data_IF_856017317783
#
_entry.id   IF_856017317783
#
_cell.length_a   1.000
_cell.length_b   1.000
_cell.length_c   1.000
_cell.angle_alpha   90.00
_cell.angle_beta   90.00
_cell.angle_gamma   90.00
#
_symmetry.space_group_name_H-M   'P 1'
#
loop_
_entity.id
_entity.type
_entity.pdbx_description
1 polymer ?
#
# COMPACT_ATOMS: atom_id res chain seq x y z
N UNK A 1 9.55 7.02 16.94
CA UNK A 1 8.65 6.63 16.36
C UNK A 1 7.08 7.26 17.20
N UNK A 2 6.46 8.06 16.65
CA UNK A 2 5.17 8.58 17.03
C UNK A 2 4.43 7.93 15.73
N UNK A 3 3.23 7.71 16.42
CA UNK A 3 1.79 7.19 15.91
C UNK A 3 1.04 7.99 15.61
N UNK A 4 0.37 8.22 14.56
CA UNK A 4 -0.74 9.45 13.92
C UNK A 4 -1.98 8.64 14.18
N UNK A 5 -3.05 9.28 14.47
CA UNK A 5 -3.81 9.33 14.57
C UNK A 5 -5.06 9.76 13.89
N UNK A 6 -5.59 9.47 12.58
CA UNK A 6 -7.00 10.04 11.74
C UNK A 6 -8.28 9.81 12.12
N UNK A 7 -9.20 10.59 12.85
CA UNK A 7 -10.55 10.08 12.97
C UNK A 7 -11.82 10.90 11.95
N UNK A 8 -12.08 10.03 11.02
CA UNK A 8 -13.10 10.55 10.64
C UNK A 8 -14.60 10.61 11.33
N UNK A 9 -15.00 11.39 10.90
CA UNK A 9 -17.13 11.03 11.10
C UNK A 9 -17.60 12.08 10.67
N UNK A 10 -19.22 12.38 10.26
CA UNK A 10 -20.12 13.20 9.78
C UNK A 10 -20.48 13.81 10.46
N UNK A 11 -19.74 15.39 10.15
CA UNK A 11 -20.28 16.26 10.94
C UNK A 11 -21.92 16.47 11.09
N UNK A 12 -22.48 16.61 9.70
CA UNK A 12 -24.01 17.08 9.67
C UNK A 12 -24.75 16.25 10.49
N UNK A 13 -24.51 14.90 10.80
CA UNK A 13 -25.17 13.87 11.80
C UNK A 13 -25.53 14.03 13.19
N UNK A 14 -24.37 14.67 13.65
CA UNK A 14 -24.20 15.40 14.89
C UNK A 14 -25.19 17.34 15.25
N UNK A 15 -26.42 16.71 15.58
CA UNK A 15 -26.71 17.99 16.15
C UNK A 15 -25.93 19.44 17.27
N UNK A 16 -26.27 20.21 16.28
CA UNK A 16 -24.70 21.55 16.76
C UNK A 16 -23.50 21.62 15.44
N UNK A 17 -24.12 20.43 14.84
CA UNK A 17 -23.08 19.84 13.68
C UNK A 17 -21.59 19.86 14.28
N UNK A 18 -20.37 19.47 13.20
CA UNK A 18 -18.73 19.61 13.73
C UNK A 18 -18.17 20.50 14.77
N UNK A 19 -18.73 21.63 14.87
CA UNK A 19 -18.73 22.31 15.81
C UNK A 19 -18.76 21.50 17.56
N UNK A 20 -19.95 20.94 17.40
CA UNK A 20 -20.46 20.46 18.50
C UNK A 20 -19.25 19.62 19.60
N UNK A 21 -18.33 18.63 18.48
CA UNK A 21 -17.27 17.88 19.23
C UNK A 21 -16.20 18.73 19.26
N UNK A 22 -15.69 19.21 17.79
CA UNK A 22 -14.06 20.16 17.41
C UNK A 22 -14.28 20.78 18.37
N UNK A 23 -15.41 21.92 19.62
CA UNK A 23 -14.78 23.04 19.95
C UNK A 23 -14.66 22.67 21.60
N UNK A 24 -15.30 21.98 22.14
CA UNK A 24 -14.94 21.48 23.20
C UNK A 24 -13.60 20.11 23.47
N UNK A 25 -13.28 19.21 22.51
CA UNK A 25 -12.23 18.43 21.67
C UNK A 25 -10.88 19.53 21.73
N UNK A 26 -10.84 20.83 22.00
CA UNK A 26 -10.23 21.48 21.87
C UNK A 26 -9.45 21.37 20.28
N UNK A 27 -10.46 20.66 19.18
CA UNK A 27 -9.39 20.23 17.83
C UNK A 27 -9.61 21.41 17.16
N UNK A 28 -8.88 22.32 16.66
CA UNK A 28 -8.88 24.07 15.86
C UNK A 28 -8.35 23.39 14.36
N UNK A 29 -8.34 24.55 13.84
CA UNK A 29 -7.84 24.26 12.10
C UNK A 29 -6.72 23.87 12.27
N UNK A 30 -5.68 23.55 13.16
CA UNK A 30 -4.11 22.78 13.21
C UNK A 30 -4.58 21.55 13.05
N UNK A 31 -5.72 20.75 13.43
CA UNK A 31 -5.63 19.82 13.30
C UNK A 31 -7.25 18.71 13.22
N UNK A 32 -7.92 19.58 12.35
CA UNK A 32 -8.90 19.33 12.17
C UNK A 32 -9.42 20.12 10.54
N UNK A 33 -9.61 19.10 9.65
CA UNK A 33 -10.16 19.35 8.38
C UNK A 33 -11.64 19.16 8.14
N UNK A 34 -12.08 20.15 8.01
CA UNK A 34 -13.83 20.38 7.62
C UNK A 34 -14.56 20.65 6.26
N UNK A 35 -14.99 19.66 5.25
CA UNK A 35 -14.73 20.02 3.88
C UNK A 35 -16.49 19.20 3.66
N UNK A 36 -16.92 20.52 2.27
CA UNK A 36 -17.80 19.63 1.89
C UNK A 36 -18.18 18.14 1.53
N UNK A 37 -18.89 16.96 1.78
CA UNK A 37 -18.44 15.48 1.87
C UNK A 37 -19.63 15.39 0.21
N UNK A 38 -19.85 14.04 -0.12
CA UNK A 38 -20.13 13.44 -1.33
C UNK A 38 -21.97 13.76 -0.56
N UNK A 39 -22.54 15.06 -0.79
CA UNK A 39 -24.41 14.89 -0.91
C UNK A 39 -24.98 16.07 -0.52
N UNK A 40 -25.83 16.27 -0.78
CA UNK A 40 -26.77 17.49 -0.03
C UNK A 40 -26.36 17.71 1.78
N UNK A 41 -25.77 18.55 1.69
CA UNK A 41 -25.65 19.12 3.29
C UNK A 41 -24.23 17.61 3.81
N UNK A 42 -23.93 17.24 3.29
CA UNK A 42 -22.69 16.46 3.79
C UNK A 42 -21.73 17.09 4.04
N UNK A 43 -21.54 16.62 5.45
CA UNK A 43 -19.97 17.45 5.92
C UNK A 43 -19.04 16.12 6.54
N UNK A 44 -17.99 16.31 5.85
CA UNK A 44 -16.96 15.50 6.29
C UNK A 44 -15.79 16.19 7.11
N UNK A 45 -15.72 15.57 8.52
CA UNK A 45 -14.75 16.24 9.13
C UNK A 45 -13.70 14.94 9.67
N UNK A 46 -12.00 15.20 9.19
CA UNK A 46 -10.74 14.54 9.76
C UNK A 46 -9.95 14.97 10.65
N UNK A 47 -9.89 14.53 11.80
CA UNK A 47 -9.21 15.22 12.66
C UNK A 47 -7.89 14.53 12.95
N UNK A 48 -6.21 15.17 12.31
CA UNK A 48 -5.07 14.21 12.51
C UNK A 48 -4.68 14.31 14.08
N UNK A 49 -4.18 13.94 14.74
CA UNK A 49 -3.69 13.86 16.50
C UNK A 49 -2.26 12.91 16.66
N UNK A 50 -1.56 13.03 17.33
CA UNK A 50 -0.49 12.02 17.87
C UNK A 50 -1.75 11.42 18.67
N UNK A 51 -1.34 9.83 18.43
CA UNK A 51 -1.83 9.11 19.57
C UNK A 51 -1.82 9.36 21.07
N UNK A 52 -0.93 9.75 21.63
CA UNK A 52 -0.60 10.62 23.12
C UNK A 52 -1.38 11.88 22.94
N UNK A 53 -1.40 12.38 22.41
CA UNK A 53 -2.38 13.80 22.13
C UNK A 53 -3.54 13.92 23.16
N UNK A 54 -3.30 14.57 24.15
CA UNK A 54 -4.39 14.86 25.07
C UNK A 54 -6.14 14.72 24.73
N UNK A 55 -6.45 15.37 22.97
CA UNK A 55 -7.38 16.01 22.68
C UNK A 55 -7.86 14.57 22.22
N UNK A 56 -7.32 13.62 21.74
CA UNK A 56 -7.92 12.33 21.09
C UNK A 56 -9.09 11.72 22.25
N UNK A 57 -8.40 11.80 23.09
CA UNK A 57 -9.72 10.63 24.11
C UNK A 57 -10.77 11.22 24.57
N UNK A 58 -10.45 12.83 24.60
CA UNK A 58 -11.56 13.70 24.48
C UNK A 58 -12.90 13.47 23.43
N UNK A 59 -12.41 13.80 22.06
CA UNK A 59 -12.71 14.06 20.70
C UNK A 59 -13.86 12.57 20.76
N UNK A 60 -12.92 11.19 21.39
CA UNK A 60 -13.51 10.07 21.04
C UNK A 60 -14.33 9.58 21.59
N UNK A 61 -15.00 10.35 23.09
CA UNK A 61 -15.61 9.92 24.09
C UNK A 61 -16.66 11.23 23.41
N UNK A 62 -16.29 12.31 23.21
CA UNK A 62 -17.95 13.34 22.68
C UNK A 62 -18.38 12.18 21.40
N UNK A 63 -17.76 12.29 20.42
CA UNK A 63 -18.59 11.17 19.07
C UNK A 63 -19.08 10.08 19.58
N UNK A 64 -18.85 9.76 20.81
CA UNK A 64 -19.77 8.36 21.26
C UNK A 64 -20.93 8.73 21.98
N UNK A 65 -20.52 9.58 22.82
CA UNK A 65 -21.68 10.55 23.23
C UNK A 65 -22.79 11.05 22.57
N UNK A 66 -22.38 11.83 21.40
CA UNK A 66 -23.57 11.82 20.29
C UNK A 66 -23.93 10.92 19.49
N UNK A 67 -23.36 9.49 19.95
CA UNK A 67 -23.58 7.85 18.95
C UNK A 67 -23.30 8.40 17.76
N UNK A 68 -22.27 9.18 17.39
CA UNK A 68 -21.87 8.95 15.86
C UNK A 68 -20.48 7.75 15.37
N UNK A 69 -21.09 7.55 14.19
CA UNK A 69 -20.47 6.10 13.92
C UNK A 69 -18.59 7.22 13.17
N UNK A 70 -17.49 6.46 14.07
CA UNK A 70 -16.53 7.11 13.70
C UNK A 70 -15.19 5.88 12.78
N UNK A 71 -14.96 6.51 11.73
CA UNK A 71 -13.45 5.60 11.96
C UNK A 71 -12.02 6.08 12.60
N UNK A 72 -11.26 5.11 12.71
CA UNK A 72 -10.23 5.44 12.90
C UNK A 72 -9.14 4.67 12.38
N UNK A 73 -8.32 5.92 11.65
CA UNK A 73 -6.75 5.02 11.00
C UNK A 73 -5.38 4.96 12.02
N UNK A 74 -4.83 4.59 12.14
CA UNK A 74 -3.37 4.27 12.65
C UNK A 74 -2.47 4.19 12.07
N UNK A 75 -1.37 5.56 12.17
CA UNK A 75 0.13 5.01 10.78
C UNK A 75 1.22 5.64 12.05
N UNK A 76 2.04 4.61 11.92
CA UNK A 76 3.27 5.32 12.76
C UNK A 76 4.12 5.91 11.67
N UNK A 77 4.59 7.32 11.97
CA UNK A 77 5.34 8.29 11.00
C UNK A 77 7.35 7.85 11.43
N UNK A 78 7.82 7.86 10.45
CA UNK A 78 9.32 7.73 10.56
C UNK A 78 10.18 9.00 9.81
N UNK A 79 11.41 9.00 10.74
CA UNK A 79 12.38 9.90 10.15
C UNK A 79 13.05 9.09 8.87
N UNK A 80 14.12 9.92 8.50
CA UNK A 80 15.07 9.48 7.43
C UNK A 80 16.10 8.89 7.82
N UNK A 81 16.66 8.97 9.05
CA UNK A 81 17.41 8.24 10.12
C UNK A 81 16.45 6.52 10.63
N UNK A 82 16.02 6.82 11.16
CA UNK A 82 14.78 5.68 11.34
C UNK A 82 14.79 4.85 10.48
N UNK A 83 14.27 5.14 8.85
CA UNK A 83 14.20 4.63 7.45
C UNK A 83 15.49 4.41 7.30
N UNK A 84 16.45 5.14 7.15
CA UNK A 84 18.09 4.66 6.77
C UNK A 84 17.93 3.22 7.62
N UNK A 85 18.61 3.17 8.87
CA UNK A 85 19.02 2.27 9.75
C UNK A 85 17.93 0.91 10.10
N UNK A 86 17.03 0.90 9.36
CA UNK A 86 16.08 -0.34 9.28
C UNK A 86 16.77 -1.37 8.36
N UNK A 87 16.44 -2.48 8.30
CA UNK A 87 17.08 -3.48 7.89
C UNK A 87 16.56 -3.87 6.14
N UNK A 88 15.18 -3.65 6.53
CA UNK A 88 14.24 -3.94 5.42
C UNK A 88 13.05 -2.77 5.36
N UNK A 89 12.75 -2.25 4.49
CA UNK A 89 11.68 -1.21 4.40
C UNK A 89 10.69 -1.68 3.64
N UNK A 90 9.08 -1.91 3.90
CA UNK A 90 8.13 -2.24 2.73
C UNK A 90 7.96 -0.93 1.99
N UNK A 91 7.47 -1.04 0.74
CA UNK A 91 6.96 -0.03 -0.20
C UNK A 91 5.52 -0.25 -0.24
N UNK A 92 4.96 0.53 0.45
CA UNK A 92 3.46 1.22 0.36
C UNK A 92 2.77 2.54 -0.25
N UNK A 93 2.43 2.13 -1.51
CA UNK A 93 1.96 3.01 -2.31
C UNK A 93 0.71 3.81 -1.98
N UNK A 94 0.77 4.69 -1.96
CA UNK A 94 -0.21 5.76 -1.61
C UNK A 94 -1.51 5.62 -2.78
N UNK A 95 -3.02 5.65 -2.29
CA UNK A 95 -3.61 4.79 -3.25
C UNK A 95 -4.07 6.10 -4.48
N UNK A 96 -3.70 7.33 -4.40
CA UNK A 96 -3.13 8.64 -5.28
C UNK A 96 -2.52 7.95 -6.43
N UNK A 97 -1.39 7.02 -6.41
CA UNK A 97 -0.71 6.56 -7.28
C UNK A 97 -1.28 5.87 -8.38
N UNK A 98 -2.46 4.98 -7.98
CA UNK A 98 -2.91 3.50 -8.74
C UNK A 98 -3.18 3.97 -9.38
N UNK A 99 -3.36 3.43 -10.88
CA UNK A 99 -3.81 3.17 -12.44
C UNK A 99 -4.09 1.42 -12.60
N UNK A 100 -5.10 1.71 -13.32
CA UNK A 100 -5.90 0.46 -13.80
C UNK A 100 -4.89 -0.41 -14.52
N UNK A 101 -4.46 -1.87 -14.55
CA UNK A 101 -3.90 -2.76 -15.30
C UNK A 101 -4.20 -4.07 -14.67
N UNK A 102 -3.25 -4.86 -15.39
CA UNK A 102 -3.22 -6.42 -14.73
C UNK A 102 -3.82 -6.95 -15.86
N UNK A 103 -4.71 -8.21 -15.44
CA UNK A 103 -5.45 -9.18 -16.15
C UNK A 103 -6.79 -8.66 -16.88
N UNK A 104 -7.55 -7.89 -16.45
CA UNK A 104 -8.54 -7.31 -16.68
C UNK A 104 -8.34 -6.51 -18.46
N UNK A 105 -6.45 -5.77 -18.38
CA UNK A 105 -6.55 -5.14 -19.53
C UNK A 105 -5.72 -6.00 -20.67
N UNK A 106 -5.80 -7.34 -19.92
CA UNK A 106 -5.32 -8.31 -21.19
C UNK A 106 -3.19 -9.06 -20.82
N UNK A 107 -2.54 -8.55 -19.56
CA UNK A 107 -1.79 -8.89 -19.08
C UNK A 107 -1.93 -10.65 -18.56
N UNK A 108 -1.08 -11.19 -19.14
CA UNK A 108 -1.17 -12.83 -18.75
C UNK A 108 -0.60 -13.42 -17.91
N UNK A 109 -1.11 -14.52 -17.38
CA UNK A 109 -0.64 -15.16 -15.78
C UNK A 109 -0.20 -16.57 -16.65
N UNK A 110 0.54 -17.17 -15.47
CA UNK A 110 0.88 -18.84 -15.71
C UNK A 110 0.16 -18.83 -14.31
N UNK A 111 -0.95 -19.71 -14.35
CA UNK A 111 -1.83 -20.37 -13.03
C UNK A 111 -1.03 -22.13 -12.85
N UNK A 112 -0.68 -22.71 -13.70
CA UNK A 112 -0.10 -23.84 -13.48
C UNK A 112 0.09 -24.66 -12.28
N UNK A 113 0.71 -23.72 -11.16
CA UNK A 113 1.12 -23.85 -10.10
C UNK A 113 0.55 -23.38 -8.78
N UNK A 114 -0.26 -21.83 -9.54
CA UNK A 114 -1.08 -21.06 -8.39
C UNK A 114 -1.98 -21.97 -8.19
N UNK A 115 -2.19 -21.22 -6.34
CA UNK A 115 -2.96 -21.98 -5.33
C UNK A 115 -5.00 -21.80 -6.58
N UNK A 116 -5.21 -23.01 -6.46
CA UNK A 116 -6.90 -23.19 -7.50
C UNK A 116 -7.86 -22.50 -6.99
N UNK A 117 -7.66 -22.06 -5.46
CA UNK A 117 -8.65 -21.25 -4.50
C UNK A 117 -8.66 -19.76 -4.85
N UNK A 118 -7.43 -19.26 -4.50
CA UNK A 118 -6.79 -18.09 -4.71
C UNK A 118 -6.33 -17.26 -5.53
N UNK A 119 -5.17 -17.89 -6.19
CA UNK A 119 -4.69 -17.72 -7.54
C UNK A 119 -3.16 -17.04 -7.08
N UNK A 120 -3.14 -17.72 -5.73
CA UNK A 120 -1.67 -16.94 -5.15
C UNK A 120 -0.65 -18.29 -5.82
N UNK A 121 0.64 -17.29 -6.07
CA UNK A 121 1.25 -17.66 -6.89
C UNK A 121 1.75 -17.67 -8.48
N UNK A 122 0.48 -17.24 -8.96
CA UNK A 122 0.09 -17.06 -10.51
C UNK A 122 1.39 -16.18 -10.91
N UNK A 123 2.14 -16.34 -12.08
CA UNK A 123 3.10 -16.26 -12.36
C UNK A 123 2.85 -15.57 -13.50
N UNK A 124 3.61 -14.01 -13.57
CA UNK A 124 2.96 -12.76 -14.81
C UNK A 124 4.06 -13.40 -15.94
N UNK A 125 3.38 -13.83 -17.29
CA UNK A 125 4.28 -13.83 -18.48
C UNK A 125 4.21 -13.31 -19.90
N UNK A 126 3.50 -12.45 -19.39
CA UNK A 126 3.50 -10.97 -20.52
C UNK A 126 4.04 -9.55 -19.75
N UNK A 127 4.43 -8.70 -21.02
CA UNK A 127 4.69 -7.42 -20.08
C UNK A 127 3.23 -7.17 -19.46
N UNK A 128 3.38 -6.07 -18.42
CA UNK A 128 2.71 -5.76 -17.80
C UNK A 128 1.55 -4.12 -18.89
N UNK A 129 0.41 -4.65 -18.89
CA UNK A 129 -0.34 -3.96 -19.59
C UNK A 129 -1.43 -2.90 -18.69
N UNK A 130 -1.49 -1.67 -18.88
CA UNK A 130 -2.58 -0.75 -18.36
C UNK A 130 -3.15 0.02 -19.05
N UNK A 131 -3.97 0.58 -18.26
CA UNK A 131 -5.18 1.41 -18.74
C UNK A 131 -4.61 2.59 -19.11
N UNK A 132 -4.36 2.35 -20.58
CA UNK A 132 -4.46 3.69 -21.81
C UNK A 132 -5.32 5.04 -21.42
N UNK A 133 -6.42 4.74 -21.09
CA UNK A 133 -7.26 6.11 -20.82
C UNK A 133 -6.92 6.86 -19.46
N UNK A 134 -5.93 6.38 -18.53
CA UNK A 134 -5.66 6.54 -17.32
C UNK A 134 -4.46 7.67 -17.18
N UNK A 135 -3.54 7.14 -18.20
CA UNK A 135 -1.90 7.80 -18.84
C UNK A 135 -1.74 9.32 -18.03
N UNK A 136 -2.62 10.29 -17.87
CA UNK A 136 -2.72 11.45 -16.73
C UNK A 136 -1.99 11.28 -16.25
N UNK A 137 -2.83 10.13 -15.12
CA UNK A 137 -2.54 10.36 -13.82
C UNK A 137 -0.65 9.83 -13.88
N UNK A 138 -0.31 9.11 -14.56
CA UNK A 138 1.45 9.06 -14.88
C UNK A 138 2.21 10.48 -14.76
N UNK A 139 1.23 11.50 -15.73
CA UNK A 139 2.03 12.72 -15.38
C UNK A 139 2.91 13.21 -14.78
N UNK A 140 4.72 13.80 -14.79
CA UNK A 140 4.83 14.82 -13.31
C UNK A 140 5.35 13.53 -12.31
N UNK A 141 4.98 12.19 -12.75
CA UNK A 141 5.47 11.20 -11.61
C UNK A 141 6.56 10.18 -12.17
N UNK A 142 7.39 9.94 -10.89
CA UNK A 142 8.57 8.80 -11.55
C UNK A 142 8.63 7.36 -11.31
N UNK A 143 7.32 7.14 -10.51
CA UNK A 143 6.80 5.90 -10.09
C UNK A 143 5.50 5.88 -9.82
N UNK A 144 4.91 4.41 -9.92
CA UNK A 144 3.25 4.56 -9.83
C UNK A 144 3.19 3.09 -9.42
N UNK A 145 2.06 2.85 -9.01
CA UNK A 145 1.58 1.11 -8.75
C UNK A 145 0.33 0.93 -9.69
N UNK A 146 -0.35 -0.15 -9.52
CA UNK A 146 -1.45 -0.92 -10.22
C UNK A 146 -2.18 -1.02 -9.00
N UNK A 147 -3.76 -1.40 -8.89
CA UNK A 147 -4.53 -1.94 -8.21
C UNK A 147 -4.38 -3.10 -7.76
N UNK A 148 -3.59 -3.96 -8.63
CA UNK A 148 -2.36 -5.40 -8.43
C UNK A 148 -1.25 -5.49 -7.47
N UNK A 149 -1.16 -3.91 -7.10
CA UNK A 149 0.01 -3.69 -6.26
C UNK A 149 1.25 -3.96 -7.15
N UNK A 150 1.30 -3.74 -8.56
CA UNK A 150 2.40 -3.55 -9.46
C UNK A 150 3.24 -2.31 -8.98
N UNK A 151 4.54 -2.30 -8.86
CA UNK A 151 5.17 -1.14 -9.30
C UNK A 151 5.57 -0.87 -10.51
N UNK A 152 5.09 0.40 -11.13
CA UNK A 152 6.14 0.61 -12.10
C UNK A 152 7.06 1.61 -12.32
N UNK A 153 7.89 1.94 -12.65
CA UNK A 153 8.82 3.51 -12.87
C UNK A 153 9.37 3.72 -14.56
N UNK A 154 9.68 5.17 -13.90
CA UNK A 154 10.07 5.76 -15.43
C UNK A 154 11.19 5.21 -15.80
N UNK A 155 11.67 4.83 -17.00
CA UNK A 155 12.57 4.60 -17.77
C UNK A 155 14.72 5.01 -17.17
N UNK A 156 13.83 5.88 -16.71
CA UNK A 156 15.31 6.85 -16.39
C UNK A 156 15.62 6.46 -14.76
N UNK A 157 14.24 6.11 -13.76
CA UNK A 157 14.66 5.65 -11.87
C UNK A 157 14.96 4.11 -12.65
N UNK A 158 14.32 3.44 -13.78
CA UNK A 158 14.65 1.79 -13.66
C UNK A 158 16.10 1.90 -14.27
N UNK A 159 16.82 2.95 -14.94
CA UNK A 159 18.32 2.64 -15.12
C UNK A 159 18.97 2.63 -14.00
N UNK A 160 18.61 4.10 -13.18
CA UNK A 160 19.69 4.42 -11.68
C UNK A 160 19.66 3.29 -10.92
N UNK A 161 18.49 2.27 -10.63
CA UNK A 161 18.09 1.06 -9.63
C UNK A 161 18.94 -0.22 -10.61
N UNK A 162 18.75 -0.15 -11.93
CA UNK A 162 19.86 -1.15 -12.78
C UNK A 162 21.66 -0.57 -12.39
N UNK A 163 21.63 0.40 -12.46
CA UNK A 163 23.44 0.62 -12.42
C UNK A 163 23.73 1.11 -11.03
N UNK A 164 22.75 0.73 -10.45
CA UNK A 164 23.05 0.73 -8.90
C UNK A 164 23.84 -0.49 -7.74
N UNK A 165 23.65 -1.76 -8.52
CA UNK A 165 24.32 -2.77 -8.82
C UNK A 165 23.01 -3.69 -7.60
N UNK A 166 21.54 -2.55 -7.70
CA UNK A 166 20.19 -3.36 -6.87
C UNK A 166 20.37 -4.91 -7.34
N UNK A 167 20.09 -5.52 -5.85
CA UNK A 167 19.89 -6.98 -6.21
C UNK A 167 18.76 -7.58 -5.71
N UNK A 168 17.98 -8.29 -6.67
CA UNK A 168 17.07 -9.47 -6.86
C UNK A 168 15.98 -8.44 -7.46
N UNK A 169 16.25 -7.73 -7.88
CA UNK A 169 15.71 -6.54 -9.30
C UNK A 169 15.52 -7.20 -10.68
N UNK A 170 14.34 -7.29 -11.61
CA UNK A 170 14.60 -7.40 -13.00
C UNK A 170 13.09 -6.04 -13.13
N UNK A 171 13.31 -6.42 -14.80
CA UNK A 171 12.30 -4.80 -15.01
C UNK A 171 11.77 -5.71 -16.31
N UNK A 172 10.99 -5.65 -16.40
CA UNK A 172 9.52 -5.54 -17.38
C UNK A 172 8.97 -4.91 -17.77
N UNK A 173 8.95 -4.38 -19.69
CA UNK A 173 8.19 -3.62 -20.47
C UNK A 173 6.77 -2.99 -20.47
N UNK A 174 6.35 -1.92 -19.53
CA UNK A 174 5.46 -1.38 -19.90
C UNK A 174 4.43 -0.97 -20.77
N UNK A 175 3.17 -1.48 -20.85
CA UNK A 175 2.53 -0.84 -22.31
C UNK A 175 1.09 -0.25 -22.07
N UNK A 176 0.81 0.66 -22.78
CA UNK A 176 -1.07 1.06 -22.30
C UNK A 176 -1.26 0.32 -23.11
N UNK A 177 -2.60 0.31 -22.95
CA UNK A 177 -3.55 -0.83 -23.90
C UNK A 177 -5.07 0.61 -23.65
N UNK A 178 -5.61 0.29 -24.99
CA UNK A 178 -6.95 1.33 -25.29
C UNK A 178 -7.57 0.47 -25.52
N UNK A 179 -9.18 0.83 -25.39
CA UNK A 179 -10.39 -0.03 -26.18
C UNK A 179 -10.17 -0.66 -27.12
N UNK A 180 -9.76 0.24 -28.25
CA UNK A 180 -9.39 0.18 -29.60
C UNK A 180 -8.41 -1.03 -29.68
N UNK A 181 -7.97 -1.84 -28.90
CA UNK A 181 -6.99 -2.84 -29.20
C UNK A 181 -5.55 -2.30 -29.33
N UNK A 182 -5.76 -0.24 -28.99
CA UNK A 182 -4.17 -0.22 -29.87
C UNK A 182 -3.16 -0.27 -28.66
N UNK A 183 -1.86 -0.87 -28.72
CA UNK A 183 -0.70 -0.87 -27.47
C UNK A 183 0.36 -0.39 -28.53
N UNK A 184 1.27 0.48 -27.14
CA UNK A 184 2.08 0.90 -27.42
C UNK A 184 2.86 0.78 -26.28
N UNK A 185 4.55 0.69 -26.44
CA UNK A 185 5.03 0.83 -25.33
C UNK A 185 5.14 2.06 -24.49
N UNK A 186 5.18 2.03 -23.40
CA UNK A 186 5.45 3.24 -22.43
C UNK A 186 6.94 3.41 -22.14
N UNK A 187 7.75 4.69 -21.40
CA UNK A 187 9.01 4.69 -21.57
C UNK A 187 9.02 3.97 -19.51
N UNK A 188 8.44 3.18 -19.41
CA UNK A 188 8.11 3.04 -17.97
C UNK A 188 8.54 1.52 -17.79
N UNK A 189 8.69 1.05 -17.03
CA UNK A 189 9.05 -0.35 -16.10
C UNK A 189 8.74 -0.90 -15.40
N UNK A 190 8.39 -1.88 -15.02
CA UNK A 190 7.35 -2.74 -14.06
C UNK A 190 8.67 -3.48 -13.66
N UNK A 191 8.43 -3.44 -12.22
CA UNK A 191 9.67 -3.86 -11.08
C UNK A 191 9.33 -5.32 -11.50
N UNK A 192 10.41 -6.01 -10.58
CA UNK A 192 10.07 -7.38 -10.88
C UNK A 192 11.01 -8.60 -9.25
N UNK A 193 10.68 -8.38 -8.60
CA UNK A 193 11.06 -8.92 -7.50
C UNK A 193 11.76 -10.76 -8.05
N UNK A 194 12.81 -10.85 -7.63
CA UNK A 194 13.20 -12.21 -8.10
C UNK A 194 12.88 -13.57 -6.63
N UNK A 195 13.10 -12.47 -5.17
CA UNK A 195 12.67 -13.35 -4.47
C UNK A 195 11.93 -13.25 -3.72
N UNK A 196 10.97 -14.06 -2.95
CA UNK A 196 10.14 -13.92 -1.91
C UNK A 196 10.58 -14.39 -0.41
N UNK A 197 10.89 -13.70 0.48
CA UNK A 197 10.82 -14.27 1.93
C UNK A 197 10.42 -15.69 2.83
N UNK A 198 10.61 -15.53 3.28
CA UNK A 198 9.69 -16.68 4.22
C UNK A 198 8.42 -16.10 4.75
N UNK A 199 7.84 -16.80 5.59
CA UNK A 199 6.70 -15.97 6.30
C UNK A 199 7.18 -15.24 7.13
N UNK A 200 6.41 -13.70 7.38
CA UNK A 200 6.63 -12.98 8.40
C UNK A 200 6.43 -13.75 9.56
N UNK A 201 6.40 -13.29 11.29
CA UNK A 201 6.49 -13.42 12.23
C UNK A 201 5.40 -13.22 12.67
N UNK A 202 4.44 -14.41 13.65
CA UNK A 202 3.26 -13.94 14.20
C UNK A 202 3.18 -12.88 14.84
N UNK A 203 4.23 -12.16 15.35
CA UNK A 203 4.30 -10.61 16.11
C UNK A 203 4.23 -9.92 15.32
N UNK A 204 3.84 -9.89 13.94
CA UNK A 204 3.28 -8.47 12.82
C UNK A 204 1.61 -7.97 13.22
N UNK A 205 1.86 -7.21 13.06
CA UNK A 205 0.72 -6.55 14.04
C UNK A 205 -0.18 -5.48 12.51
N UNK A 206 -1.50 -5.24 13.07
CA UNK A 206 -1.67 -4.30 12.28
C UNK A 206 -2.31 -5.21 10.39
N UNK A 207 -2.68 -6.05 10.40
CA UNK A 207 -2.75 -7.06 9.47
C UNK A 207 -3.84 -8.20 10.46
N UNK A 208 -4.86 -8.40 9.19
CA UNK A 208 -5.93 -9.45 9.35
C UNK A 208 -5.70 -10.61 8.45
N UNK A 209 -5.56 -11.57 8.85
CA UNK A 209 -5.47 -13.06 8.49
C UNK A 209 -7.23 -14.08 7.90
N UNK A 210 -8.00 -14.08 6.96
CA UNK A 210 -8.47 -14.93 6.84
C UNK A 210 -8.05 -15.88 6.67
N UNK A 211 -8.52 -17.31 6.90
CA UNK A 211 -8.73 -18.77 6.72
C UNK A 211 -9.07 -19.02 5.64
N UNK A 212 -9.76 -17.89 4.47
CA UNK A 212 -10.27 -18.18 3.35
C UNK A 212 -9.71 -19.54 2.69
N UNK A 213 -8.49 -20.05 2.71
CA UNK A 213 -7.68 -20.71 1.52
C UNK A 213 -6.67 -21.71 2.04
N UNK A 214 -6.68 -22.81 2.16
CA UNK A 214 -5.89 -23.80 2.82
C UNK A 214 -4.18 -23.49 2.02
N UNK A 215 -3.85 -22.65 1.21
CA UNK A 215 -2.55 -22.34 1.12
C UNK A 215 -1.99 -21.88 2.30
N UNK A 216 -2.28 -21.44 2.88
CA UNK A 216 -1.92 -20.03 3.83
C UNK A 216 -1.05 -18.68 3.14
N UNK A 217 -1.24 -18.36 2.14
CA UNK A 217 -0.54 -17.36 1.89
C UNK A 217 -1.41 -16.51 1.47
N UNK A 218 -2.55 -16.54 1.22
CA UNK A 218 -3.64 -15.27 0.92
C UNK A 218 -4.37 -14.95 1.58
N UNK A 219 -5.46 -14.20 1.71
CA UNK A 219 -6.49 -13.69 2.37
C UNK A 219 -5.49 -12.53 3.50
N UNK A 220 -4.48 -12.09 3.50
CA UNK A 220 -3.87 -11.44 3.64
C UNK A 220 -4.62 -9.59 3.55
N UNK A 221 -5.04 -8.71 4.55
CA UNK A 221 -5.27 -7.31 4.52
C UNK A 221 -5.08 -6.73 5.75
N UNK A 222 -4.48 -5.36 5.04
CA UNK A 222 -4.20 -4.69 6.51
C UNK A 222 -5.62 -3.75 6.99
N UNK A 223 -5.14 -3.64 8.26
CA UNK A 223 -6.44 -2.67 9.38
C UNK A 223 -6.38 -2.00 9.96
N UNK A 224 -7.09 -0.59 9.71
CA UNK A 224 -7.03 1.08 9.82
C UNK A 224 -6.73 0.87 11.67
N UNK A 225 -6.97 -0.22 12.32
CA UNK A 225 -7.33 -0.37 13.79
C UNK A 225 -5.92 -0.25 14.48
N UNK A 226 -4.82 -0.98 13.66
CA UNK A 226 -3.70 -1.09 14.07
C UNK A 226 -2.88 -0.52 12.80
N UNK A 227 -1.38 -0.44 13.33
CA UNK A 227 -0.19 0.13 12.47
C UNK A 227 -0.12 -0.85 11.82
N UNK A 228 -0.05 -1.22 10.77
CA UNK A 228 0.84 -2.28 10.12
C UNK A 228 2.46 -2.23 10.56
N UNK A 229 3.06 -3.15 11.19
CA UNK A 229 4.40 -3.53 11.42
C UNK A 229 4.43 -4.67 11.34
N UNK A 230 5.67 -4.94 10.64
CA UNK A 230 5.88 -6.27 10.36
C UNK A 230 7.28 -6.66 10.87
N UNK A 231 7.51 -8.24 11.19
CA UNK A 231 8.21 -8.21 12.26
C UNK A 231 8.70 -9.41 11.41
N UNK A 232 10.28 -9.80 11.03
CA UNK A 232 10.76 -10.96 10.17
C UNK A 232 11.64 -11.49 11.43
N UNK A 233 12.35 -12.88 11.86
CA UNK A 233 13.50 -13.55 12.27
C UNK A 233 14.84 -13.44 11.70
N UNK A 234 15.85 -12.62 12.15
CA UNK A 234 17.38 -12.58 11.67
C UNK A 234 17.69 -13.36 10.65
N UNK A 235 17.39 -14.44 11.32
CA UNK A 235 17.84 -16.15 10.29
C UNK A 235 16.81 -16.26 8.94
N UNK A 236 15.73 -15.27 8.37
CA UNK A 236 14.80 -15.67 7.53
C UNK A 236 15.63 -14.56 6.79
N UNK A 237 16.47 -13.42 7.05
CA UNK A 237 16.77 -12.46 5.94
C UNK A 237 18.32 -12.76 5.86
N UNK A 238 18.81 -13.98 6.32
CA UNK A 238 20.25 -13.94 5.90
C UNK A 238 20.83 -13.95 4.84
N UNK A 239 19.75 -14.25 3.67
CA UNK A 239 20.09 -14.64 2.54
C UNK A 239 19.30 -13.11 1.69
N UNK A 240 18.79 -12.06 2.37
CA UNK A 240 17.93 -11.75 1.45
C UNK A 240 18.47 -10.40 1.01
N UNK A 241 17.84 -10.29 -0.55
CA UNK A 241 18.23 -9.06 -1.50
C UNK A 241 18.08 -7.88 -1.05
N UNK A 242 18.09 -6.83 -1.98
CA UNK A 242 18.54 -5.73 -2.29
C UNK A 242 16.30 -5.33 -2.49
N UNK A 243 15.91 -5.92 -3.20
CA UNK A 243 14.62 -6.13 -3.43
C UNK A 243 13.49 -7.31 -3.47
N UNK A 244 12.72 -7.58 -3.16
CA UNK A 244 12.12 -9.15 -2.39
C UNK A 244 10.73 -8.96 -2.12
N UNK A 245 10.05 -9.95 -2.14
CA UNK A 245 8.52 -9.67 -1.79
C UNK A 245 8.24 -10.53 -0.51
N UNK A 246 7.01 -10.21 0.21
CA UNK A 246 6.54 -11.24 1.35
C UNK A 246 5.84 -12.45 0.82
N UNK A 247 6.31 -13.69 1.91
CA UNK A 247 5.47 -14.77 1.53
C UNK A 247 4.03 -14.78 1.03
N UNK A 248 3.14 -13.91 2.24
CA UNK A 248 2.18 -13.49 2.43
C UNK A 248 1.68 -12.16 0.95
N UNK A 249 0.63 -13.16 0.57
CA UNK A 249 -0.41 -12.34 -0.13
C UNK A 249 -2.02 -11.61 0.16
N UNK A 250 -1.41 -10.35 -0.42
CA UNK A 250 -2.64 -9.50 0.42
C UNK A 250 -3.48 -9.17 -0.81
N UNK A 251 -4.98 -8.63 -0.23
CA UNK A 251 -6.18 -8.36 -1.16
C UNK A 251 -6.90 -9.24 -0.64
N UNK A 252 -8.05 -9.06 -1.65
CA UNK A 252 -9.28 -9.97 -1.38
C UNK A 252 -9.52 -10.83 -3.03
N UNK A 253 -8.63 -12.20 -2.46
CA UNK A 253 -8.98 -12.50 -4.65
C UNK A 253 -10.04 -12.92 -4.68
N UNK A 254 -10.10 -13.11 -6.16
CA UNK A 254 -11.72 -13.15 -7.03
C UNK A 254 -10.88 -13.93 -8.15
N UNK A 255 -10.49 -15.63 -7.93
CA UNK A 255 -10.45 -16.58 -8.84
C UNK A 255 -11.00 -17.35 -9.18
N UNK A 256 -11.40 -17.70 -10.02
CA UNK A 256 -12.20 -18.78 -10.37
C UNK A 256 -12.13 -19.78 -11.20
N UNK A 257 -10.82 -19.61 -11.84
CA UNK A 257 -10.17 -20.72 -13.26
C UNK A 257 -10.11 -19.70 -14.31
N UNK A 258 -10.56 -18.47 -14.31
CA UNK A 258 -10.16 -17.67 -15.30
C UNK A 258 -9.32 -16.59 -14.84
N UNK A 259 -7.89 -16.37 -15.87
CA UNK A 259 -7.46 -15.30 -15.76
C UNK A 259 -7.93 -13.72 -16.06
N UNK A 260 -8.81 -14.12 -16.93
CA UNK A 260 -9.29 -12.52 -17.70
C UNK A 260 -9.92 -11.46 -16.86
N UNK A 261 -11.01 -12.46 -15.79
CA UNK A 261 -11.38 -11.35 -14.95
C UNK A 261 -11.09 -11.74 -13.80
N UNK A 262 -9.78 -11.95 -13.19
CA UNK A 262 -8.87 -12.54 -12.21
C UNK A 262 -8.43 -11.16 -11.14
N UNK A 263 -8.91 -10.80 -10.27
CA UNK A 263 -8.55 -10.61 -9.05
C UNK A 263 -7.71 -11.73 -8.30
N UNK A 264 -6.06 -11.31 -8.63
CA UNK A 264 -5.60 -11.80 -7.49
C UNK A 264 -5.00 -11.58 -6.49
N UNK A 265 -4.68 -12.14 -5.68
CA UNK A 265 -3.89 -11.39 -4.55
C UNK A 265 -2.29 -10.92 -4.62
N UNK A 266 -1.60 -10.41 -3.82
CA UNK A 266 -0.26 -9.80 -4.45
C UNK A 266 0.35 -10.06 -3.28
N UNK A 267 1.58 -10.36 -3.61
CA UNK A 267 2.63 -9.70 -2.56
C UNK A 267 3.26 -8.24 -2.09
N UNK A 268 3.27 -8.15 -1.16
CA UNK A 268 4.25 -6.92 -0.59
C UNK A 268 5.62 -6.62 -1.08
N UNK A 269 6.42 -5.37 -1.53
CA UNK A 269 7.61 -5.54 -2.14
C UNK A 269 8.28 -5.11 -0.66
N UNK A 270 9.61 -5.66 -0.49
CA UNK A 270 10.61 -5.38 0.49
C UNK A 270 11.40 -5.33 -0.06
N UNK A 271 12.40 -3.69 0.67
CA UNK A 271 13.48 -2.94 -0.16
C UNK A 271 14.10 -2.90 0.84
N UNK A 272 15.73 -3.09 0.72
CA UNK A 272 16.47 -2.45 1.57
C UNK A 272 16.86 -0.71 1.52
N UNK A 273 17.72 -0.48 2.33
CA UNK A 273 17.49 1.37 2.73
C UNK A 273 18.15 1.82 1.58
N UNK A 274 19.18 1.34 0.70
CA UNK A 274 19.80 1.41 -0.44
C UNK A 274 18.41 1.55 -1.49
N UNK A 275 17.85 0.95 -1.96
CA UNK A 275 16.73 1.60 -2.99
C UNK A 275 16.03 2.81 -2.47
N UNK A 276 15.45 2.81 -1.34
CA UNK A 276 14.82 4.12 -0.81
C UNK A 276 15.20 4.99 -0.83
N UNK A 277 16.70 5.23 -0.75
CA UNK A 277 17.30 6.13 -0.85
C UNK A 277 17.46 6.47 -2.69
N UNK A 278 17.41 5.41 -3.21
CA UNK A 278 17.77 6.00 -4.80
C UNK A 278 16.29 6.65 -5.21
N UNK A 279 14.83 6.01 -4.68
CA UNK A 279 13.58 6.71 -4.85
C UNK A 279 13.93 8.49 -4.57
N UNK A 280 14.06 8.47 -3.34
CA UNK A 280 14.13 9.71 -2.33
C UNK A 280 15.09 10.85 -3.23
N UNK A 281 16.15 10.32 -3.31
CA UNK A 281 17.02 11.44 -4.29
C UNK A 281 16.50 11.52 -5.71
N UNK A 282 15.90 10.35 -6.28
CA UNK A 282 14.98 10.79 -7.21
C UNK A 282 14.00 11.67 -7.37
N UNK A 283 13.49 12.23 -6.10
CA UNK A 283 12.27 12.67 -5.73
C UNK A 283 11.08 11.91 -5.77
N UNK A 284 10.73 11.39 -5.90
CA UNK A 284 9.22 10.06 -5.55
C UNK A 284 8.85 10.27 -4.16
N UNK A 285 8.07 10.76 -4.03
CA UNK A 285 6.73 11.24 -3.06
C UNK A 285 5.75 10.65 -2.45
N UNK A 286 5.29 9.74 -3.32
CA UNK A 286 3.83 8.99 -3.46
C UNK A 286 3.89 7.66 -2.96
N UNK A 287 5.18 7.19 -2.37
CA UNK A 287 5.03 5.92 -1.50
C UNK A 287 5.59 6.05 -0.25
N UNK A 288 4.59 5.52 0.73
CA UNK A 288 5.16 5.50 2.11
C UNK A 288 6.14 4.13 3.16
N UNK A 289 7.14 4.58 3.54
CA UNK A 289 7.58 3.48 3.72
C UNK A 289 7.59 2.78 5.35
N UNK A 290 7.62 1.43 5.46
CA UNK A 290 7.62 1.08 6.82
C UNK A 290 8.56 0.32 6.62
N UNK A 291 9.58 0.63 7.99
CA UNK A 291 10.29 -0.18 8.06
C UNK A 291 9.98 -1.15 8.98
N UNK A 292 10.73 -2.56 8.79
CA UNK A 292 10.93 -3.80 8.79
C UNK A 292 11.63 -4.37 10.23
N UNK A 293 10.78 -4.57 11.35
CA UNK A 293 11.20 -5.13 12.69
C UNK A 293 11.70 -6.14 12.49
N UNK A 294 12.95 -6.52 12.96
CA UNK A 294 13.79 -7.96 13.36
C UNK A 294 13.95 -8.17 14.64
N UNK A 295 13.48 -9.20 15.17
CA UNK A 295 13.80 -10.41 15.97
C UNK A 295 14.65 -11.56 16.22
N UNK A 296 15.57 -11.57 17.38
CA UNK A 296 16.37 -13.22 17.56
C UNK A 296 14.89 -14.09 17.32
N UNK A 297 15.61 -15.08 16.62
CA UNK A 297 14.72 -16.48 16.40
C UNK A 297 15.25 -17.49 17.36
#
# INVERSE_FOLDING_TARGET
MNTEVRVFFYGHRIPGGAEAVLVPARCGPDVADVREGFGPQAVDVWVTLDETDERLPILLRLLEQHGERRVVWKRDLFTDAELDAAPLLLIDPKPELEIFGGPRIGTTYDVTDACKVCGAGARQTSALLINGEELNALEGRRAASTYYSDLIVEDRLAGQLASSGVTGLSFRGVFAAFENQVRFQLPWRQLCANKTLPPMSPRSTGIIRDTHCACGRSGVTGTAEQPTRLVYHAADLADMQDVNLTWEWFGEPRFNGDVSDALFPYPWFLVTPKVWRIYRDAGVTGFDWLPIRVEEG
#
